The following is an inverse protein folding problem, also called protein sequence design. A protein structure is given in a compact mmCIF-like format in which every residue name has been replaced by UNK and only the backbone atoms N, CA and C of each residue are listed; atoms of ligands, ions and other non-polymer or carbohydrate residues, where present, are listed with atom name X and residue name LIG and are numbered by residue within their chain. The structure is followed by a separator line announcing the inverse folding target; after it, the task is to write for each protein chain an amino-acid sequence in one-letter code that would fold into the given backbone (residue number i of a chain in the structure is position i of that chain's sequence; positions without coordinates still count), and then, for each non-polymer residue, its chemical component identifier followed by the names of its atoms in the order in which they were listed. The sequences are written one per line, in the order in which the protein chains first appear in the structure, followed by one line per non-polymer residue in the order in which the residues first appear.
data_IF_709630701977
#
_entry.id   IF_709630701977
#
_cell.length_a   1.000
_cell.length_b   1.000
_cell.length_c   1.000
_cell.angle_alpha   90.00
_cell.angle_beta   90.00
_cell.angle_gamma   90.00
#
_symmetry.space_group_name_H-M   'P 1'
#
loop_
_entity.id
_entity.type
_entity.pdbx_description
1 polymer ?
#
# COMPACT_ATOMS: atom_id res chain seq x y z
N UNK A 1 9.59 2.29 -3.99
CA UNK A 1 10.50 1.24 -3.37
C UNK A 1 11.99 2.32 -3.04
N UNK A 2 12.58 2.57 -1.93
CA UNK A 2 14.14 3.62 -2.04
C UNK A 2 14.41 2.81 -0.66
N UNK A 3 15.94 2.95 -0.74
CA UNK A 3 16.47 2.39 0.47
C UNK A 3 16.70 3.58 1.38
N UNK A 4 16.81 4.76 1.18
CA UNK A 4 16.85 5.82 1.47
C UNK A 4 15.90 6.23 2.32
N UNK A 5 16.04 6.46 3.41
CA UNK A 5 14.79 6.76 4.04
C UNK A 5 14.09 7.80 4.41
N UNK A 6 15.03 9.21 3.88
CA UNK A 6 14.81 10.48 4.04
C UNK A 6 14.34 10.45 2.83
N UNK A 7 14.55 10.12 1.88
CA UNK A 7 13.73 9.86 0.16
C UNK A 7 12.48 9.57 0.62
N UNK A 8 12.60 8.53 1.05
CA UNK A 8 10.78 7.67 1.64
C UNK A 8 9.74 8.57 2.25
N UNK A 9 10.41 9.11 3.17
CA UNK A 9 9.78 10.27 4.30
C UNK A 9 9.38 11.30 3.23
N UNK A 10 10.10 12.57 2.30
CA UNK A 10 10.20 13.28 2.22
C UNK A 10 8.71 12.90 0.70
N UNK A 11 8.95 11.60 -0.17
CA UNK A 11 8.02 11.24 -1.23
C UNK A 11 6.77 11.24 -0.35
N UNK A 12 6.56 10.47 1.24
CA UNK A 12 5.09 10.75 1.26
C UNK A 12 4.59 11.90 1.97
N UNK A 13 5.72 12.31 2.64
CA UNK A 13 5.09 14.05 3.06
C UNK A 13 4.63 14.78 1.67
N UNK A 14 5.11 14.73 0.95
CA UNK A 14 4.82 15.82 -0.52
C UNK A 14 3.53 14.80 -1.19
N UNK A 15 3.91 13.26 -1.68
CA UNK A 15 2.49 13.02 -1.86
C UNK A 15 0.94 13.33 -1.03
N UNK A 16 0.81 13.61 0.34
CA UNK A 16 0.14 13.36 1.04
C UNK A 16 -0.14 14.85 1.34
N UNK A 17 0.56 15.99 0.70
CA UNK A 17 0.56 17.36 0.88
C UNK A 17 -0.32 17.62 0.16
N UNK A 18 0.07 17.27 -1.54
CA UNK A 18 -0.72 17.27 -2.91
C UNK A 18 -1.91 16.55 -2.56
N UNK A 19 -2.26 15.83 -1.87
CA UNK A 19 -3.74 15.15 -2.13
C UNK A 19 -4.31 15.96 -0.65
N UNK A 20 -4.18 16.24 0.10
CA UNK A 20 -4.37 16.94 1.04
C UNK A 20 -5.38 18.15 0.43
N UNK A 21 -4.65 19.21 -0.28
CA UNK A 21 -4.88 20.12 -0.70
C UNK A 21 -6.09 20.25 -1.51
N UNK A 22 -6.03 18.86 -3.03
CA UNK A 22 -7.03 18.57 -3.31
C UNK A 22 -8.59 18.39 -2.67
N UNK A 23 -8.12 17.38 -1.89
CA UNK A 23 -9.02 17.05 -0.76
C UNK A 23 -9.98 18.10 0.19
N UNK A 24 -9.11 18.65 0.58
CA UNK A 24 -9.53 19.95 1.20
C UNK A 24 -10.55 21.09 0.12
N UNK A 25 -9.72 21.09 -1.05
CA UNK A 25 -10.05 22.16 -2.10
C UNK A 25 -11.77 21.74 -2.26
N UNK A 26 -11.90 20.55 -2.90
CA UNK A 26 -13.20 19.47 -3.33
C UNK A 26 -14.22 19.48 -2.25
N UNK A 27 -13.95 18.63 -0.57
CA UNK A 27 -15.01 18.67 0.20
C UNK A 27 -15.28 19.53 1.56
N UNK A 28 -14.27 21.06 1.01
CA UNK A 28 -14.40 22.03 1.89
C UNK A 28 -15.28 21.48 3.58
N UNK A 29 -16.10 21.70 4.09
CA UNK A 29 -16.55 21.21 5.16
C UNK A 29 -16.85 19.98 5.12
N UNK A 30 -16.99 18.93 4.73
CA UNK A 30 -17.46 17.90 4.50
C UNK A 30 -15.85 17.03 4.75
N UNK A 31 -14.70 17.40 4.44
CA UNK A 31 -13.45 17.20 4.69
C UNK A 31 -13.59 16.74 6.05
N UNK A 32 -12.41 15.18 6.53
CA UNK A 32 -12.41 14.70 7.46
C UNK A 32 -11.34 14.58 7.94
N UNK A 33 -10.99 14.46 9.35
CA UNK A 33 -9.68 14.08 9.71
C UNK A 33 -9.26 12.68 9.90
N UNK A 34 -10.53 11.77 9.47
CA UNK A 34 -10.27 10.44 9.34
C UNK A 34 -10.00 10.26 8.13
N UNK A 35 -10.91 10.58 7.53
CA UNK A 35 -9.84 10.70 6.07
C UNK A 35 -8.62 10.79 5.53
N UNK A 36 -8.23 11.74 5.95
CA UNK A 36 -6.71 12.21 6.09
C UNK A 36 -5.66 11.08 6.68
N UNK A 37 -6.31 10.75 7.81
CA UNK A 37 -5.34 9.62 8.56
C UNK A 37 -5.31 8.29 7.46
N UNK A 38 -6.53 8.01 7.17
CA UNK A 38 -6.68 6.75 5.85
C UNK A 38 -5.78 6.91 4.73
N UNK A 39 -5.55 8.55 4.22
CA UNK A 39 -4.67 8.83 3.34
C UNK A 39 -3.25 8.47 3.49
N UNK A 40 -2.76 8.96 4.89
CA UNK A 40 -1.51 8.51 5.12
C UNK A 40 -1.31 7.33 5.25
N UNK A 41 -2.33 6.38 5.95
CA UNK A 41 -2.08 4.97 6.02
C UNK A 41 -1.44 4.66 4.94
N UNK A 42 -2.51 4.98 3.58
CA UNK A 42 -2.60 4.15 2.19
C UNK A 42 -0.62 4.45 1.38
N UNK A 43 -0.67 5.88 1.70
CA UNK A 43 0.70 6.58 1.22
C UNK A 43 1.84 5.75 2.08
N UNK A 44 2.01 5.70 3.08
CA UNK A 44 2.90 4.92 4.19
C UNK A 44 2.85 3.09 3.24
N UNK A 45 1.76 2.53 3.20
CA UNK A 45 2.37 1.32 2.78
C UNK A 45 2.10 0.65 1.43
N UNK A 46 2.26 2.12 0.85
CA UNK A 46 2.90 1.74 -0.88
C UNK A 46 4.36 2.45 -0.95
N UNK A 47 4.36 3.31 -0.20
CA UNK A 47 6.18 4.40 -0.21
C UNK A 47 6.76 3.48 0.60
N UNK A 48 7.76 2.64 -0.13
CA UNK A 48 8.54 1.75 1.21
C UNK A 48 9.93 1.75 0.77
N UNK A 49 10.21 2.17 2.74
CA UNK A 49 11.76 2.05 2.61
C UNK A 49 12.37 0.66 2.52
N UNK A 50 13.09 0.55 1.44
CA UNK A 50 13.35 -0.95 1.04
C UNK A 50 14.48 -0.78 0.41
N UNK A 51 15.03 -2.45 0.15
CA UNK A 51 15.97 -2.64 -0.95
C UNK A 51 14.99 -3.46 -2.54
N UNK A 52 15.23 -2.74 -3.39
CA UNK A 52 14.46 -3.61 -4.63
C UNK A 52 15.26 -4.31 -5.13
N UNK A 53 16.85 -4.74 -4.75
CA UNK A 53 17.55 -6.00 -5.19
C UNK A 53 17.43 -7.16 -4.55
N UNK A 54 17.32 -7.08 -3.17
CA UNK A 54 16.86 -8.23 -2.08
C UNK A 54 15.80 -8.10 -1.96
N UNK A 55 14.38 -7.10 -2.25
CA UNK A 55 13.09 -7.48 -1.92
C UNK A 55 12.78 -7.37 -0.58
N UNK A 56 13.93 -7.13 0.51
CA UNK A 56 13.97 -6.58 1.98
C UNK A 56 13.65 -5.14 2.31
N UNK A 57 13.23 -5.16 3.45
CA UNK A 57 13.22 -3.59 4.35
C UNK A 57 14.53 -3.65 4.64
N UNK A 58 14.49 -1.93 4.79
CA UNK A 58 15.73 -1.98 4.95
C UNK A 58 15.36 -1.40 6.59
N UNK A 59 16.52 -0.71 7.66
CA UNK A 59 16.58 -0.47 8.56
C UNK A 59 17.03 1.08 8.18
N UNK A 60 17.39 1.87 9.38
CA UNK A 60 17.66 3.13 9.50
C UNK A 60 18.88 3.53 8.80
N UNK A 61 19.55 2.70 9.24
CA UNK A 61 21.44 2.91 8.52
C UNK A 61 21.18 2.21 6.85
N UNK A 62 20.05 1.85 6.26
CA UNK A 62 19.89 1.52 4.98
C UNK A 62 20.30 -0.02 5.01
N UNK A 63 20.29 -0.98 5.87
CA UNK A 63 20.57 -1.96 6.16
C UNK A 63 19.69 -3.30 5.69
N UNK A 64 19.90 -4.07 5.28
CA UNK A 64 18.58 -5.07 4.77
C UNK A 64 18.33 -5.63 6.26
N UNK A 65 16.90 -6.01 6.52
CA UNK A 65 16.51 -6.66 7.68
C UNK A 65 15.90 -7.80 7.32
N UNK A 66 15.22 -8.76 7.97
CA UNK A 66 14.77 -9.88 7.55
C UNK A 66 13.34 -10.04 7.38
N UNK A 67 12.81 -8.92 7.13
CA UNK A 67 11.36 -8.36 7.20
C UNK A 67 11.35 -8.19 5.14
N UNK A 68 9.82 -8.86 4.70
CA UNK A 68 10.10 -8.81 3.04
C UNK A 68 9.62 -7.50 2.80
N UNK A 69 9.58 -6.89 1.42
CA UNK A 69 8.66 -5.74 1.50
C UNK A 69 7.20 -6.52 1.26
N UNK A 70 6.14 -5.72 1.67
CA UNK A 70 4.83 -6.10 1.22
C UNK A 70 4.58 -4.50 0.62
N UNK A 71 3.76 -4.78 -0.50
CA UNK A 71 2.31 -3.49 -1.15
C UNK A 71 1.35 -4.26 -0.49
N UNK A 72 0.26 -2.99 -0.72
CA UNK A 72 -0.97 -3.13 -0.27
C UNK A 72 -1.52 -2.94 -1.83
N UNK A 73 -2.46 -3.40 -2.02
CA UNK A 73 -3.52 -3.28 -3.39
C UNK A 73 -5.10 -2.96 -2.65
N UNK A 74 -5.20 -1.74 -3.30
CA UNK A 74 -6.36 -1.30 -2.50
C UNK A 74 -7.78 -0.93 -3.69
N UNK A 75 -8.81 -1.65 -3.19
CA UNK A 75 -10.23 -1.59 -3.89
C UNK A 75 -11.15 -0.95 -3.55
N UNK A 76 -11.88 -0.21 -3.76
CA UNK A 76 -13.34 0.61 -3.59
C UNK A 76 -14.28 -0.77 -3.75
N UNK A 77 -14.75 -1.00 -2.78
CA UNK A 77 -15.92 -1.98 -3.51
C UNK A 77 -17.23 -1.85 -3.21
N UNK A 78 -17.16 -0.40 -2.27
CA UNK A 78 -18.60 0.02 -2.57
C UNK A 78 -18.21 1.46 -2.06
N UNK A 79 -19.81 2.53 -2.08
CA UNK A 79 -19.18 3.87 -2.05
C UNK A 79 -18.80 3.74 -0.39
N UNK A 80 -18.21 3.32 0.46
CA UNK A 80 -17.62 3.40 1.75
C UNK A 80 -17.09 2.29 2.33
N UNK A 81 -16.80 1.14 1.56
CA UNK A 81 -15.93 0.33 2.01
C UNK A 81 -14.91 -0.08 1.26
N UNK A 82 -13.69 -0.27 1.64
CA UNK A 82 -12.55 -0.60 1.08
C UNK A 82 -11.63 -1.51 1.47
N UNK A 83 -11.45 -2.76 0.25
CA UNK A 83 -11.20 -3.79 0.28
C UNK A 83 -9.08 -3.55 0.58
N UNK A 84 -8.36 -3.96 1.23
CA UNK A 84 -6.87 -3.83 0.87
C UNK A 84 -6.11 -5.44 1.20
N UNK A 85 -5.43 -5.83 0.11
CA UNK A 85 -4.59 -6.81 -0.20
C UNK A 85 -3.49 -7.15 -0.37
N UNK A 86 -2.73 -7.54 0.98
CA UNK A 86 -1.14 -7.30 0.75
C UNK A 86 -0.76 -8.38 0.27
N UNK A 87 0.55 -8.21 -0.25
CA UNK A 87 1.60 -8.71 -1.34
C UNK A 87 2.83 -8.79 -1.16
N UNK A 88 3.41 -9.90 -0.74
CA UNK A 88 5.10 -9.64 -0.91
C UNK A 88 5.65 -9.35 -2.30
N UNK A 89 6.62 -8.41 -2.40
CA UNK A 89 7.30 -8.04 -3.51
C UNK A 89 7.69 -9.39 -4.50
N UNK A 90 8.26 -9.90 -3.46
CA UNK A 90 8.65 -11.27 -4.60
C UNK A 90 8.12 -11.78 -4.95
N UNK A 91 6.44 -12.48 -4.74
CA UNK A 91 5.16 -13.00 -5.28
C UNK A 91 5.17 -12.23 -6.45
N UNK A 92 4.97 -10.89 -6.04
CA UNK A 92 4.68 -9.96 -7.35
C UNK A 92 5.11 -10.13 -8.49
N UNK A 93 6.86 -10.23 -8.28
CA UNK A 93 7.68 -10.47 -9.55
C UNK A 93 7.69 -11.81 -9.98
N UNK A 94 7.50 -12.50 -9.21
CA UNK A 94 7.64 -13.73 -9.54
C UNK A 94 6.37 -14.22 -10.83
N UNK A 95 5.38 -13.96 -10.16
CA UNK A 95 4.02 -13.77 -11.21
C UNK A 95 3.68 -13.35 -12.07
N UNK A 96 4.43 -11.84 -12.22
CA UNK A 96 4.88 -10.93 -13.78
C UNK A 96 5.69 -11.47 -14.75
N UNK A 97 7.00 -12.59 -14.16
CA UNK A 97 7.98 -13.08 -15.17
C UNK A 97 6.96 -14.23 -15.25
N UNK A 98 6.27 -14.75 -15.34
CA UNK A 98 5.07 -15.78 -15.43
C UNK A 98 4.75 -15.93 -16.78
N UNK A 99 4.95 -16.78 -17.42
CA UNK A 99 3.89 -16.30 -18.85
C UNK A 99 2.55 -16.15 -19.13
N UNK A 100 1.88 -16.04 -17.69
CA UNK A 100 0.25 -15.72 -17.85
C UNK A 100 -0.20 -14.98 -17.21
N UNK A 101 0.47 -13.69 -17.33
CA UNK A 101 0.32 -12.43 -17.27
C UNK A 101 0.25 -10.92 -16.08
N UNK A 102 -0.09 -10.19 -15.78
CA UNK A 102 -0.41 -9.25 -14.73
C UNK A 102 -1.41 -9.71 -13.35
N UNK A 103 -0.54 -10.00 -12.56
CA UNK A 103 -1.30 -9.68 -11.03
C UNK A 103 -2.35 -9.20 -11.10
N UNK A 104 -2.27 -7.94 -11.42
CA UNK A 104 -3.08 -7.00 -11.13
C UNK A 104 -3.98 -6.66 -12.16
N UNK A 105 -4.08 -8.11 -13.39
CA UNK A 105 -5.11 -7.64 -14.23
C UNK A 105 -6.48 -9.07 -14.01
N UNK A 106 -5.79 -9.69 -13.01
CA UNK A 106 -6.44 -10.80 -12.47
C UNK A 106 -8.19 -10.56 -11.70
N UNK A 107 -9.07 -11.14 -12.02
CA UNK A 107 -10.22 -11.37 -10.66
C UNK A 107 -9.51 -11.46 -9.35
N UNK A 108 -10.45 -11.05 -8.71
CA UNK A 108 -10.59 -11.67 -7.01
C UNK A 108 -10.35 -12.69 -6.84
N UNK A 109 -11.38 -13.48 -7.62
CA UNK A 109 -11.57 -15.36 -7.30
C UNK A 109 -10.23 -15.73 -8.31
N UNK A 110 -9.38 -15.73 -9.02
CA UNK A 110 -8.40 -15.48 -8.67
C UNK A 110 -7.58 -15.88 -8.25
N UNK A 111 -7.13 -14.72 -7.99
CA UNK A 111 -5.89 -14.59 -6.52
C UNK A 111 -6.15 -14.98 -5.43
N UNK A 112 -7.44 -15.36 -5.21
CA UNK A 112 -7.71 -16.20 -4.00
C UNK A 112 -7.15 -17.85 -4.25
N UNK A 113 -7.39 -18.57 -5.21
CA UNK A 113 -7.53 -19.81 -5.82
C UNK A 113 -5.58 -19.77 -5.64
N UNK A 114 -4.97 -19.00 -6.17
CA UNK A 114 -3.52 -19.07 -6.54
C UNK A 114 -3.11 -18.97 -5.18
N UNK A 115 -3.72 -17.99 -3.87
CA UNK A 115 -2.90 -17.71 -3.01
C UNK A 115 -1.84 -17.26 -2.43
N UNK A 116 -2.38 -15.82 -3.64
CA UNK A 116 -1.25 -15.14 -4.02
C UNK A 116 -1.02 -13.82 -2.38
N UNK A 117 -2.22 -14.00 -2.10
CA UNK A 117 -2.18 -12.83 -1.08
C UNK A 117 -1.77 -13.22 0.61
N UNK A 118 -1.29 -12.15 1.12
CA UNK A 118 -0.49 -12.81 2.26
C UNK A 118 -1.67 -12.50 3.46
N UNK A 119 -2.65 -11.07 3.09
CA UNK A 119 -3.95 -10.72 4.13
C UNK A 119 -4.76 -9.77 3.47
N UNK A 120 -5.84 -10.30 3.96
CA UNK A 120 -7.09 -9.48 3.10
C UNK A 120 -8.24 -8.47 3.96
N UNK A 121 -7.64 -7.31 3.81
CA UNK A 121 -9.07 -6.53 5.01
C UNK A 121 -10.21 -5.79 4.35
N UNK A 122 -11.30 -5.58 4.97
CA UNK A 122 -12.68 -4.92 4.15
C UNK A 122 -13.26 -4.40 5.49
N UNK A 123 -13.09 -3.20 5.17
CA UNK A 123 -13.47 -2.16 6.01
C UNK A 123 -13.83 -0.74 5.60
N UNK A 124 -14.34 -0.07 6.33
CA UNK A 124 -14.64 1.88 5.62
C UNK A 124 -13.75 2.01 5.52
N UNK A 125 -13.51 3.00 4.56
CA UNK A 125 -12.47 3.98 4.02
C UNK A 125 -11.68 4.63 4.90
N UNK A 126 -12.69 4.96 5.92
CA UNK A 126 -12.00 6.27 6.86
C UNK A 126 -11.64 5.31 8.30
N UNK A 127 -11.27 3.64 8.35
CA UNK A 127 -11.07 2.91 9.19
C UNK A 127 -9.90 2.35 8.75
N UNK A 128 -9.40 2.16 7.58
CA UNK A 128 -8.03 1.67 6.76
C UNK A 128 -6.54 1.64 8.26
N UNK A 129 -6.45 2.65 9.21
CA UNK A 129 -5.50 3.18 9.76
C UNK A 129 -5.90 1.55 10.88
N UNK A 130 -6.89 1.66 11.67
CA UNK A 130 -7.23 0.62 12.63
C UNK A 130 -6.65 -1.10 12.05
N UNK A 131 -6.42 -1.41 11.08
CA UNK A 131 -5.91 -2.64 10.13
C UNK A 131 -4.71 -3.08 10.28
N UNK A 132 -3.55 -3.81 9.85
CA UNK A 132 -1.96 -4.17 9.46
C UNK A 132 -1.52 -3.53 10.08
N UNK A 133 -1.39 -3.07 11.25
CA UNK A 133 -0.36 -2.67 12.66
C UNK A 133 0.24 -3.51 12.61
N UNK A 134 0.46 -4.72 12.89
CA UNK A 134 1.19 -5.99 13.13
C UNK A 134 2.63 -6.00 12.80
#
# INVERSE_FOLDING_TARGET
VDNMRDNVEECRERLFSIWNEEYTAHCKSDASEEARQAAKVIISRNIINGNALTLMCVDAEGNDTSAPIVFSEWTLISSNQMQRSDYTMSDLLLYNDSSEGNLFALSEEQKEEGGIFLRRYITHYKKVQDYGEE
#
